data_IF_323178904082
#
_entry.id   IF_323178904082
#
_cell.length_a   1.000
_cell.length_b   1.000
_cell.length_c   1.000
_cell.angle_alpha   90.00
_cell.angle_beta   90.00
_cell.angle_gamma   90.00
#
_symmetry.space_group_name_H-M   'P 1'
#
loop_
_entity.id
_entity.type
_entity.pdbx_description
1 polymer ?
#
# COMPACT_ATOMS: atom_id res chain seq x y z
N UNK A 1 -8.82 12.30 -32.01
CA UNK A 1 -8.30 11.36 -32.00
C UNK A 1 -7.56 10.63 -30.74
N UNK A 2 -8.49 10.11 -29.98
CA UNK A 2 -8.89 9.57 -28.67
C UNK A 2 -8.06 8.10 -28.41
N UNK A 3 -6.85 8.14 -28.28
CA UNK A 3 -5.31 6.97 -28.02
C UNK A 3 -6.24 5.97 -26.94
N UNK A 4 -7.31 4.96 -27.00
CA UNK A 4 -7.20 4.25 -26.25
C UNK A 4 -6.47 3.61 -25.57
N UNK A 5 -5.35 3.58 -24.44
CA UNK A 5 -4.32 3.16 -23.82
C UNK A 5 -5.08 1.98 -23.28
N UNK A 6 -4.60 0.86 -24.12
CA UNK A 6 -5.19 -1.26 -23.63
C UNK A 6 -4.18 -1.33 -22.47
N UNK A 7 -4.64 -1.05 -21.02
CA UNK A 7 -3.90 -1.56 -19.95
C UNK A 7 -3.72 -2.92 -20.20
N UNK A 8 -2.78 -3.81 -20.70
CA UNK A 8 -2.54 -5.09 -20.42
C UNK A 8 -1.94 -5.15 -19.03
N UNK A 9 -2.82 -5.81 -17.86
CA UNK A 9 -1.75 -6.53 -16.83
C UNK A 9 -1.09 -8.05 -17.43
N UNK A 10 0.00 -7.65 -17.43
CA UNK A 10 1.07 -8.47 -16.89
C UNK A 10 0.88 -9.35 -15.88
N UNK A 11 0.21 -10.30 -15.85
CA UNK A 11 -0.06 -11.51 -15.23
C UNK A 11 1.19 -12.53 -15.76
N UNK A 12 2.57 -12.26 -14.47
CA UNK A 12 4.19 -12.74 -13.96
C UNK A 12 3.24 -14.21 -13.24
N UNK A 13 3.15 -15.23 -14.46
CA UNK A 13 2.64 -16.43 -14.08
C UNK A 13 4.38 -17.16 -13.35
N UNK A 14 5.28 -16.31 -12.53
CA UNK A 14 6.38 -17.20 -11.59
C UNK A 14 6.08 -18.86 -11.91
N UNK A 15 6.71 -19.33 -12.40
CA UNK A 15 7.03 -20.93 -12.11
C UNK A 15 6.74 -21.58 -10.74
N UNK A 16 6.21 -22.18 -9.85
CA UNK A 16 6.18 -22.48 -9.20
C UNK A 16 7.72 -23.61 -8.49
N UNK A 17 8.80 -23.39 -8.33
CA UNK A 17 9.77 -24.04 -8.44
C UNK A 17 9.15 -25.33 -6.71
N UNK A 18 8.97 -25.90 -6.87
CA UNK A 18 9.15 -26.74 -5.32
C UNK A 18 10.25 -26.35 -4.49
N UNK A 19 10.17 -25.74 -3.59
CA UNK A 19 11.15 -25.57 -2.35
C UNK A 19 11.37 -26.61 -1.53
N UNK A 20 12.01 -27.53 -1.46
CA UNK A 20 12.30 -28.29 -0.28
C UNK A 20 12.64 -27.36 1.33
N UNK A 21 11.85 -27.91 2.22
CA UNK A 21 11.35 -27.58 3.62
C UNK A 21 13.12 -27.68 4.48
N UNK A 22 13.29 -26.55 4.28
CA UNK A 22 14.76 -26.45 4.82
C UNK A 22 14.49 -25.13 5.92
N UNK A 23 14.92 -24.92 7.05
CA UNK A 23 15.17 -24.30 8.18
C UNK A 23 14.42 -23.06 8.27
N UNK A 24 13.62 -22.96 9.36
CA UNK A 24 12.36 -21.56 9.76
C UNK A 24 12.86 -20.45 9.64
N UNK A 25 13.84 -20.13 8.48
CA UNK A 25 14.24 -18.53 8.34
C UNK A 25 13.22 -17.72 9.03
N UNK A 26 13.76 -16.91 10.31
CA UNK A 26 12.04 -16.07 10.16
C UNK A 26 11.64 -14.85 9.02
N UNK A 27 10.09 -14.94 9.16
CA UNK A 27 9.34 -14.17 7.83
C UNK A 27 8.72 -12.62 8.94
N UNK A 28 8.39 -11.51 8.15
CA UNK A 28 7.66 -11.08 8.77
C UNK A 28 6.67 -11.06 9.45
N UNK A 29 5.57 -12.70 9.13
CA UNK A 29 4.81 -13.05 10.26
C UNK A 29 4.81 -14.21 11.46
N UNK A 30 6.56 -14.47 11.63
CA UNK A 30 6.95 -14.73 12.24
C UNK A 30 6.85 -14.42 13.71
N UNK A 31 6.59 -14.73 14.93
CA UNK A 31 6.31 -14.49 16.12
C UNK A 31 7.34 -13.59 16.93
N UNK A 32 6.93 -12.68 17.22
CA UNK A 32 8.31 -11.85 18.02
C UNK A 32 9.88 -11.13 17.06
N UNK A 33 9.34 -11.22 15.60
CA UNK A 33 10.22 -10.19 14.82
C UNK A 33 9.72 -9.16 14.33
N UNK A 34 10.50 -7.99 14.09
CA UNK A 34 10.36 -6.67 14.07
C UNK A 34 11.26 -6.51 12.58
N UNK A 35 10.60 -5.96 11.79
CA UNK A 35 11.03 -5.60 10.27
C UNK A 35 10.64 -4.32 9.79
N UNK A 36 11.68 -3.60 9.41
CA UNK A 36 11.81 -2.21 8.79
C UNK A 36 11.25 -2.40 7.40
N UNK A 37 10.23 -1.55 7.02
CA UNK A 37 9.97 -1.45 5.31
C UNK A 37 10.16 -0.13 4.56
N UNK A 38 10.71 -0.13 3.99
CA UNK A 38 10.54 1.23 3.01
C UNK A 38 9.77 0.89 1.34
N UNK A 39 9.20 1.37 0.74
CA UNK A 39 8.32 1.06 -0.10
C UNK A 39 8.16 2.75 -1.50
N UNK A 40 8.24 2.18 -2.71
CA UNK A 40 7.61 3.59 -3.77
C UNK A 40 6.45 2.99 -4.36
N UNK A 41 5.11 3.51 -4.35
CA UNK A 41 4.24 3.35 -4.95
C UNK A 41 3.86 4.02 -5.87
N UNK A 42 2.60 3.59 -7.06
CA UNK A 42 2.20 4.38 -7.90
C UNK A 42 0.97 3.86 -8.04
N UNK A 43 -0.57 4.69 -7.91
CA UNK A 43 -1.80 4.57 -8.17
C UNK A 43 -2.51 5.25 -8.97
N UNK A 44 -3.49 4.90 -9.86
CA UNK A 44 -4.11 5.53 -10.54
C UNK A 44 -5.53 5.97 -9.78
N UNK A 45 -6.76 6.88 -10.37
CA UNK A 45 -8.11 6.99 -10.06
C UNK A 45 -8.30 5.62 -10.83
N UNK A 46 -9.30 5.26 -10.07
CA UNK A 46 -10.11 3.79 -10.59
C UNK A 46 -11.93 4.67 -11.25
N UNK A 47 -12.07 5.34 -10.66
CA UNK A 47 -13.36 6.19 -11.19
C UNK A 47 -13.33 7.93 -11.36
N UNK A 48 -13.36 8.19 -12.41
CA UNK A 48 -14.12 9.40 -12.48
C UNK A 48 -14.84 9.81 -12.47
N UNK A 49 -14.67 9.83 -10.35
CA UNK A 49 -15.84 10.99 -10.21
C UNK A 49 -15.52 12.51 -9.44
N UNK A 50 -14.28 12.78 -9.76
CA UNK A 50 -13.38 13.89 -9.65
C UNK A 50 -13.51 14.20 -11.26
N UNK A 51 -13.55 15.47 -11.60
CA UNK A 51 -12.90 16.40 -12.48
C UNK A 51 -11.88 16.39 -12.93
N UNK A 52 -11.27 16.34 -10.75
CA UNK A 52 -9.78 16.21 -10.95
C UNK A 52 -9.08 15.25 -11.30
N UNK A 53 -9.27 13.96 -11.28
CA UNK A 53 -8.32 12.87 -11.48
C UNK A 53 -7.27 12.50 -10.81
N UNK A 54 -6.83 12.17 -9.59
CA UNK A 54 -5.87 12.27 -8.69
C UNK A 54 -4.88 11.34 -8.97
N UNK A 55 -3.94 11.03 -8.96
CA UNK A 55 -2.93 9.89 -8.99
C UNK A 55 -2.05 10.62 -8.06
N UNK A 56 -1.77 9.13 -7.88
CA UNK A 56 -0.83 9.16 -5.85
C UNK A 56 0.44 8.41 -6.56
N UNK A 57 1.49 9.16 -6.00
CA UNK A 57 3.10 8.61 -6.08
C UNK A 57 3.58 8.40 -4.47
N UNK A 58 4.35 7.75 -4.44
CA UNK A 58 5.04 8.12 -3.17
C UNK A 58 5.93 7.00 -2.61
N UNK A 59 6.60 7.26 -1.49
CA UNK A 59 6.82 6.97 -0.50
C UNK A 59 6.51 6.41 0.33
N UNK A 60 6.83 5.00 0.98
CA UNK A 60 6.35 4.81 2.40
C UNK A 60 7.47 3.66 3.59
N UNK A 61 7.49 4.60 4.72
CA UNK A 61 8.28 3.77 5.83
C UNK A 61 7.44 3.17 6.99
N UNK A 62 7.63 1.72 7.10
CA UNK A 62 6.87 1.39 7.97
C UNK A 62 7.87 0.29 9.01
N UNK A 63 6.93 -0.25 9.88
CA UNK A 63 7.53 -0.82 11.12
C UNK A 63 6.21 -1.92 11.07
N UNK A 64 6.99 -3.31 10.80
CA UNK A 64 5.91 -4.62 10.79
C UNK A 64 6.92 -5.51 12.11
N UNK A 65 5.74 -5.79 13.27
CA UNK A 65 6.09 -6.93 14.29
C UNK A 65 5.02 -8.17 13.59
N UNK A 66 5.89 -9.28 13.87
CA UNK A 66 5.47 -10.38 13.40
C UNK A 66 4.73 -10.85 14.68
N UNK A 67 3.59 -11.54 14.78
CA UNK A 67 2.36 -11.59 16.05
C UNK A 67 2.11 -13.21 15.92
N UNK A 68 2.35 -13.94 15.48
CA UNK A 68 2.27 -15.49 14.98
C UNK A 68 1.42 -15.47 13.98
N UNK A 69 0.64 -17.09 13.62
CA UNK A 69 -0.03 -17.85 12.96
C UNK A 69 -0.26 -17.06 11.82
N UNK A 70 0.61 -16.42 11.00
CA UNK A 70 0.55 -15.75 9.69
C UNK A 70 0.31 -14.48 9.96
N UNK A 71 0.25 -14.13 11.24
CA UNK A 71 -0.48 -12.58 11.63
C UNK A 71 0.85 -11.53 11.51
N UNK A 72 0.76 -10.37 10.82
CA UNK A 72 1.47 -9.44 11.18
C UNK A 72 0.89 -7.81 11.54
N UNK A 73 1.20 -7.37 12.44
CA UNK A 73 0.93 -5.66 12.77
C UNK A 73 1.66 -4.57 12.27
N UNK A 74 1.31 -3.82 11.20
CA UNK A 74 2.13 -2.75 10.74
C UNK A 74 1.68 -1.16 11.05
N UNK A 75 2.71 -0.77 11.50
CA UNK A 75 2.49 1.30 11.58
C UNK A 75 2.85 1.66 10.38
N UNK A 76 2.79 2.42 9.44
CA UNK A 76 3.66 3.53 8.27
C UNK A 76 3.45 4.40 8.40
N UNK A 77 4.81 4.95 8.06
CA UNK A 77 4.02 6.91 7.57
C UNK A 77 4.12 6.80 6.20
N UNK A 78 3.51 7.89 5.99
CA UNK A 78 3.13 7.54 4.12
C UNK A 78 3.80 9.24 3.38
N UNK A 79 4.03 9.43 2.17
CA UNK A 79 4.67 10.99 1.91
C UNK A 79 3.87 10.23 0.41
N UNK A 80 2.44 10.71 0.09
CA UNK A 80 2.02 10.69 -1.08
C UNK A 80 2.26 12.30 -1.86
N UNK A 81 2.73 12.38 -3.30
CA UNK A 81 2.39 13.30 -3.77
C UNK A 81 1.23 13.13 -4.88
N UNK A 82 0.41 13.58 -5.19
CA UNK A 82 -1.12 13.86 -5.63
C UNK A 82 -0.79 14.99 -6.90
N UNK A 83 -1.12 13.92 -8.15
CA UNK A 83 -1.53 14.85 -9.17
C UNK A 83 -2.54 15.17 -9.22
N UNK A 84 -3.05 15.83 -9.58
CA UNK A 84 -4.30 16.30 -10.08
C UNK A 84 -4.68 17.69 -10.94
N UNK A 85 -5.36 17.80 -11.63
CA UNK A 85 -5.73 18.94 -12.60
C UNK A 85 -5.49 20.47 -12.34
N UNK A 86 -5.81 20.56 -10.61
CA UNK A 86 -5.99 22.02 -10.34
C UNK A 86 -4.39 22.81 -9.95
N UNK A 87 -4.14 21.91 -8.36
CA UNK A 87 -2.85 22.28 -7.92
C UNK A 87 -2.41 21.15 -7.28
N UNK A 88 -1.08 19.92 -7.69
CA UNK A 88 -0.38 19.17 -7.48
C UNK A 88 -0.34 19.17 -5.93
N UNK A 89 -0.47 18.28 -5.14
CA UNK A 89 -0.63 18.15 -3.32
C UNK A 89 0.62 17.57 -2.98
N UNK A 90 1.08 17.46 -1.61
CA UNK A 90 1.66 16.50 -0.83
C UNK A 90 1.06 16.14 0.27
N UNK A 91 0.66 15.20 0.48
CA UNK A 91 -0.38 14.21 1.44
C UNK A 91 0.79 13.58 2.34
N UNK A 92 0.50 14.09 3.76
CA UNK A 92 1.14 12.83 4.67
C UNK A 92 0.37 12.17 5.63
N UNK A 93 0.38 10.78 5.69
CA UNK A 93 0.17 9.77 5.92
C UNK A 93 0.17 9.11 7.78
N UNK A 94 -0.18 8.70 8.15
CA UNK A 94 -0.01 7.79 9.44
C UNK A 94 -1.27 6.79 9.66
N UNK A 95 -0.45 5.69 9.30
CA UNK A 95 -1.58 4.31 8.97
C UNK A 95 -0.99 3.11 10.41
N UNK A 96 -1.97 2.52 11.05
CA UNK A 96 -1.90 1.29 11.24
C UNK A 96 -2.23 0.51 10.88
N UNK A 97 -1.92 -0.61 10.92
CA UNK A 97 -2.52 -2.46 9.70
C UNK A 97 -2.02 -3.54 10.66
N UNK A 98 -2.78 -4.20 9.73
CA UNK A 98 -2.72 -5.61 9.40
C UNK A 98 -2.14 -6.27 8.08
N UNK A 99 -1.31 -7.34 8.19
CA UNK A 99 -0.86 -8.28 7.51
C UNK A 99 -1.70 -9.94 7.68
N UNK A 100 -2.04 -10.44 7.03
CA UNK A 100 -1.94 -12.06 6.89
C UNK A 100 -1.42 -13.13 5.58
N UNK A 101 -0.71 -13.44 6.36
CA UNK A 101 -0.19 -14.43 5.53
C UNK A 101 -0.81 -15.57 4.61
N UNK A 102 -1.26 -15.81 2.96
CA UNK A 102 -1.89 -16.26 2.52
C UNK A 102 -0.91 -18.29 2.09
N UNK A 103 -1.31 -18.87 2.58
CA UNK A 103 -0.42 -20.12 2.06
C UNK A 103 0.54 -20.66 3.03
N UNK A 104 1.62 -21.65 2.48
CA UNK A 104 2.73 -21.71 3.45
C UNK A 104 3.93 -20.69 3.52
N UNK A 105 4.25 -20.46 4.80
CA UNK A 105 6.00 -19.96 4.50
C UNK A 105 6.89 -20.37 3.58
N UNK A 106 7.24 -19.86 2.52
CA UNK A 106 8.56 -19.78 1.78
C UNK A 106 9.45 -18.72 1.53
N UNK A 107 10.08 -19.45 0.62
CA UNK A 107 10.87 -18.23 -0.52
C UNK A 107 9.84 -17.12 -0.36
N UNK A 108 9.29 -17.56 -1.71
CA UNK A 108 8.02 -16.59 -1.80
C UNK A 108 7.29 -17.19 -0.93
N UNK A 109 6.23 -15.55 -0.10
CA UNK A 109 4.97 -15.88 0.65
C UNK A 109 4.09 -14.85 0.32
N UNK A 110 2.68 -15.09 -0.11
CA UNK A 110 1.75 -14.25 -0.29
C UNK A 110 1.21 -13.92 1.02
N UNK A 111 0.21 -12.55 0.92
CA UNK A 111 -0.38 -11.70 2.18
C UNK A 111 -1.54 -11.07 1.65
N UNK A 112 -2.13 -11.24 2.39
CA UNK A 112 -3.40 -9.98 2.60
C UNK A 112 -3.27 -8.45 3.48
N UNK A 113 -3.33 -7.48 3.26
CA UNK A 113 -3.30 -6.39 3.88
C UNK A 113 -4.27 -5.52 3.83
N UNK A 114 -4.51 -4.97 5.15
CA UNK A 114 -5.78 -3.56 5.27
C UNK A 114 -4.96 -2.61 6.54
N UNK A 115 -4.32 -1.53 5.97
CA UNK A 115 -4.13 -0.25 6.66
C UNK A 115 -5.65 0.56 6.71
N UNK A 116 -5.42 1.20 8.11
CA UNK A 116 -6.21 2.69 8.44
C UNK A 116 -5.43 3.37 8.90
N UNK A 117 -6.05 5.04 8.59
CA UNK A 117 -4.88 6.06 9.21
C UNK A 117 -6.10 7.65 9.32
N UNK A 118 -4.70 8.48 9.31
CA UNK A 118 -5.42 10.08 8.75
C UNK A 118 -3.87 9.97 8.12
N UNK A 119 -4.55 11.37 7.61
CA UNK A 119 -3.41 12.39 6.44
C UNK A 119 -3.97 13.26 6.60
N UNK A 120 -2.81 14.16 6.13
CA UNK A 120 -2.69 16.02 6.34
C UNK A 120 -2.36 16.11 5.05
N UNK A 121 -2.96 17.40 4.25
CA UNK A 121 -2.26 17.97 2.53
C UNK A 121 -1.97 19.56 3.24
N UNK A 122 -1.12 19.91 2.23
CA UNK A 122 -1.16 21.21 2.08
C UNK A 122 -1.73 22.00 1.55
N UNK A 123 -2.49 21.14 0.83
CA UNK A 123 -3.78 22.16 -0.17
C UNK A 123 -4.78 20.90 -0.20
N UNK A 124 -5.94 21.77 -0.45
CA UNK A 124 -7.13 20.58 -0.40
C UNK A 124 -6.99 18.99 -0.95
N UNK A 125 -7.09 18.14 -1.20
CA UNK A 125 -6.61 16.81 -2.05
C UNK A 125 -8.26 15.78 -1.78
N UNK A 126 -9.07 15.60 -2.49
CA UNK A 126 -9.43 16.24 -4.17
C UNK A 126 -9.69 17.18 -3.79
N UNK A 127 -9.58 18.41 -5.24
CA UNK A 127 -9.98 19.86 -4.80
C UNK A 127 -10.98 19.93 -4.65
N UNK A 128 -11.97 20.62 -3.52
CA UNK A 128 -13.27 21.32 -3.07
C UNK A 128 -13.09 20.03 -1.66
N UNK A 129 -12.51 19.48 -1.60
CA UNK A 129 -12.28 18.68 -0.39
C UNK A 129 -11.67 19.24 0.93
N UNK A 130 -10.81 18.59 2.00
CA UNK A 130 -10.35 18.76 2.85
C UNK A 130 -9.06 18.98 3.23
N UNK A 131 -8.49 19.04 3.98
CA UNK A 131 -6.62 18.92 4.19
C UNK A 131 -6.00 17.82 5.02
N UNK A 132 -7.49 17.64 6.36
CA UNK A 132 -7.61 16.27 6.59
C UNK A 132 -8.60 15.64 6.56
N UNK A 133 -7.82 14.58 6.27
CA UNK A 133 -8.69 13.53 5.48
C UNK A 133 -8.17 11.54 6.40
N UNK A 134 -9.08 10.87 6.40
CA UNK A 134 -8.72 9.55 6.53
C UNK A 134 -8.52 8.82 5.11
N UNK A 135 -7.19 7.65 5.79
CA UNK A 135 -6.67 6.66 4.91
C UNK A 135 -7.25 5.23 5.55
N UNK A 136 -8.20 4.61 4.04
CA UNK A 136 -8.22 3.16 4.12
C UNK A 136 -7.48 2.42 2.80
N UNK A 137 -6.90 1.30 3.24
CA UNK A 137 -5.98 0.88 1.95
C UNK A 137 -6.31 -0.18 2.54
N UNK A 138 -6.40 -1.17 1.15
CA UNK A 138 -6.49 -2.35 1.27
C UNK A 138 -5.85 -3.30 -0.04
N UNK A 139 -5.54 -4.62 0.17
CA UNK A 139 -4.71 -4.86 -0.94
C UNK A 139 -3.88 -6.48 -0.87
N UNK A 140 -3.16 -7.11 -1.99
CA UNK A 140 -2.87 -8.00 -1.24
C UNK A 140 -1.37 -8.44 -1.88
N UNK A 141 -0.28 -9.07 -1.64
CA UNK A 141 1.10 -9.28 -2.45
C UNK A 141 1.97 -10.34 -1.58
N UNK A 142 2.96 -10.24 -2.74
CA UNK A 142 3.97 -10.90 -1.59
C UNK A 142 5.29 -10.45 -1.15
N UNK A 143 6.29 -10.72 -0.90
CA UNK A 143 7.44 -10.90 0.07
C UNK A 143 8.10 -12.28 -0.52
N UNK A 144 9.34 -11.62 -1.03
CA UNK A 144 9.87 -12.80 -1.64
C UNK A 144 11.52 -12.47 -0.74
N UNK A 145 12.40 -13.58 -0.08
CA UNK A 145 12.86 -13.70 0.58
C UNK A 145 14.22 -13.82 -0.24
N UNK A 146 15.58 -12.39 -0.47
CA UNK A 146 16.69 -12.64 -0.77
C UNK A 146 17.88 -12.89 -0.30
N UNK A 147 17.74 -12.79 0.78
CA UNK A 147 18.94 -13.01 2.41
C UNK A 147 18.13 -13.53 3.48
N UNK A 148 18.77 -14.62 4.56
CA UNK A 148 17.80 -14.52 5.72
C UNK A 148 17.29 -12.84 6.79
N UNK A 149 17.80 -12.05 6.15
CA UNK A 149 17.07 -10.69 6.77
C UNK A 149 16.27 -9.82 5.86
N UNK A 150 16.46 -9.83 4.92
CA UNK A 150 16.15 -8.94 3.55
C UNK A 150 14.45 -10.02 2.48
N UNK A 151 13.52 -9.19 2.59
CA UNK A 151 12.96 -10.02 1.57
C UNK A 151 12.58 -8.20 0.52
N UNK A 152 12.38 -8.71 -0.21
CA UNK A 152 11.33 -8.22 -1.52
C UNK A 152 10.20 -8.23 -1.34
N UNK A 153 9.71 -7.06 -0.80
CA UNK A 153 8.10 -6.79 -1.10
C UNK A 153 6.92 -6.07 -2.47
N UNK A 154 6.14 -6.60 -2.79
CA UNK A 154 5.28 -5.91 -4.15
C UNK A 154 4.07 -5.90 -3.14
N UNK A 155 2.98 -5.46 -3.26
CA UNK A 155 1.90 -4.82 -3.33
C UNK A 155 0.86 -4.51 -4.18
N UNK A 156 -0.37 -5.11 -4.72
CA UNK A 156 -1.09 -4.58 -5.36
C UNK A 156 -2.03 -3.71 -4.38
N UNK A 157 -2.39 -2.85 -4.47
CA UNK A 157 -3.66 -2.04 -3.40
C UNK A 157 -4.46 -1.17 -3.94
N UNK A 158 -5.73 -0.65 -3.50
CA UNK A 158 -6.48 0.15 -3.03
C UNK A 158 -6.42 1.23 -2.25
N UNK A 159 -6.62 1.90 -2.68
CA UNK A 159 -6.31 3.30 -1.36
C UNK A 159 -7.47 4.51 -1.78
N UNK A 160 -8.25 4.49 -0.27
CA UNK A 160 -9.34 5.35 0.02
C UNK A 160 -8.92 6.53 0.73
N UNK A 161 -9.08 7.90 -0.03
CA UNK A 161 -8.67 9.19 0.72
C UNK A 161 -10.39 10.12 0.58
N UNK A 162 -10.04 9.97 1.69
CA UNK A 162 -11.91 10.75 2.33
C UNK A 162 -12.18 11.82 3.70
N UNK A 163 -12.70 12.70 3.79
CA UNK A 163 -12.86 12.92 4.98
C UNK A 163 -14.35 12.41 5.69
N UNK A 164 -14.61 11.64 5.21
CA UNK A 164 -15.65 10.46 6.21
C UNK A 164 -16.87 11.72 5.90
N UNK A 165 -17.47 12.94 5.48
CA UNK A 165 -18.18 13.95 5.39
C UNK A 165 -17.97 14.75 7.42
N UNK A 166 -17.22 14.79 7.43
CA UNK A 166 -16.64 15.74 8.50
C UNK A 166 -16.89 17.03 8.43
N UNK A 167 -16.75 17.44 7.28
CA UNK A 167 -17.31 19.34 6.58
C UNK A 167 -18.35 19.23 5.93
N UNK A 168 -19.62 18.32 5.38
CA UNK A 168 -20.28 18.28 5.00
C UNK A 168 -20.33 17.34 3.64
N UNK A 169 -21.46 16.88 3.20
CA UNK A 169 -20.77 16.23 1.65
C UNK A 169 -20.64 16.65 0.63
N UNK A 170 -21.07 18.01 0.57
CA UNK A 170 -20.50 18.94 -0.64
C UNK A 170 -18.71 19.34 -0.51
N UNK A 171 -18.46 18.70 1.05
CA UNK A 171 -16.63 18.92 1.08
C UNK A 171 -16.23 17.88 1.03
N UNK A 172 -16.88 16.63 0.81
CA UNK A 172 -15.99 15.07 0.81
C UNK A 172 -16.18 14.45 -0.50
N UNK A 173 -15.59 15.43 -1.61
CA UNK A 173 -15.28 14.01 -2.95
C UNK A 173 -13.60 13.38 -2.48
N UNK A 174 -14.01 11.89 -2.78
CA UNK A 174 -12.66 10.86 -2.23
C UNK A 174 -12.04 10.94 -3.28
N UNK A 175 -10.73 10.26 -3.03
CA UNK A 175 -10.24 9.60 -3.84
C UNK A 175 -9.54 8.02 -3.89
N UNK A 176 -9.67 7.40 -4.98
CA UNK A 176 -9.92 5.96 -5.19
C UNK A 176 -8.86 6.01 -6.14
N UNK A 177 -8.15 5.17 -5.82
CA UNK A 177 -6.90 4.81 -6.75
C UNK A 177 -6.36 3.85 -6.15
N UNK A 178 -6.32 2.54 -7.54
CA UNK A 178 -5.57 1.38 -7.73
C UNK A 178 -3.95 1.66 -7.94
N UNK A 179 -3.12 0.88 -7.41
CA UNK A 179 -1.74 0.95 -7.76
C UNK A 179 -1.37 -0.18 -7.25
N UNK A 180 0.25 0.10 -6.92
CA UNK A 180 1.36 -0.99 -6.75
C UNK A 180 2.15 -0.56 -6.38
N UNK A 181 2.62 -0.76 -4.87
CA UNK A 181 3.86 -0.76 -4.00
C UNK A 181 5.15 -1.94 -4.70
N UNK A 182 6.39 -1.49 -4.43
CA UNK A 182 7.84 -1.88 -4.45
C UNK A 182 8.70 -1.47 -3.20
N UNK A 183 8.55 -2.59 -2.59
CA UNK A 183 10.19 -2.16 -1.42
C UNK A 183 10.78 -3.35 -1.32
N UNK A 184 11.70 -2.71 0.16
CA UNK A 184 12.59 -4.09 0.79
C UNK A 184 11.67 -3.85 2.37
N UNK A 185 11.79 -5.32 2.46
CA UNK A 185 11.62 -5.67 4.19
C UNK A 185 12.74 -5.99 4.72
N UNK A 186 13.34 -5.27 5.90
CA UNK A 186 14.62 -5.93 6.46
C UNK A 186 14.29 -5.95 8.19
N UNK A 187 15.09 -7.28 8.09
CA UNK A 187 14.66 -7.56 9.84
C UNK A 187 15.83 -7.19 10.78
N UNK A 188 15.54 -6.62 11.51
CA UNK A 188 16.39 -6.32 12.82
C UNK A 188 16.06 -6.63 14.37
#
# INVERSE_FOLDING_TARGET
MRLTILHAFLLLALPAAAVHAQDATPTPFTKGTWHFEADASAAFELWNYNISHEDLFGLTQAVTYGVGDGFALRGAQRFLYVSQRAEDGVVLGLTIGVRRRIGRPGRVTGFLQGDVGISYTAIAAPPRGTRFNYLAIGGGGVTIRTSPRIHVVTTGLLTHISNAGLEGSSRNPDIEALGVTLGLNVRF
#
